data_IF_201149164136
#
_entry.id   IF_201149164136
#
_cell.length_a   1.000
_cell.length_b   1.000
_cell.length_c   1.000
_cell.angle_alpha   90.00
_cell.angle_beta   90.00
_cell.angle_gamma   90.00
#
_symmetry.space_group_name_H-M   'P 1'
#
loop_
_entity.id
_entity.type
_entity.pdbx_description
1 polymer ?
#
# COMPACT_ATOMS: atom_id res chain seq x y z
N UNK A 1 -3.14 -16.91 -12.07
CA UNK A 1 -2.46 -16.44 -11.42
C UNK A 1 -2.96 -17.09 -9.65
N UNK A 2 -2.78 -17.98 -8.77
CA UNK A 2 -3.70 -18.48 -7.67
C UNK A 2 -3.58 -16.85 -6.60
N UNK A 3 -4.62 -16.98 -5.85
CA UNK A 3 -4.48 -16.65 -4.58
C UNK A 3 -3.29 -16.27 -3.83
N UNK A 4 -2.68 -17.11 -3.67
CA UNK A 4 -1.70 -16.52 -2.91
C UNK A 4 -0.29 -16.41 -3.59
N UNK A 5 -0.53 -16.36 -5.32
CA UNK A 5 0.23 -15.41 -6.19
C UNK A 5 -0.19 -14.19 -5.71
N UNK A 6 -1.33 -13.78 -6.21
CA UNK A 6 -1.70 -12.67 -5.62
C UNK A 6 -1.03 -11.83 -4.66
N UNK A 7 -1.67 -12.55 -3.08
CA UNK A 7 -1.22 -11.86 -1.99
C UNK A 7 0.46 -11.88 -1.88
N UNK A 8 1.19 -12.82 -2.27
CA UNK A 8 2.60 -12.34 -2.46
C UNK A 8 3.07 -11.14 -3.49
N UNK A 9 1.90 -11.20 -4.26
CA UNK A 9 2.55 -9.83 -5.18
C UNK A 9 2.12 -8.71 -4.00
N UNK A 10 0.62 -8.55 -3.86
CA UNK A 10 0.58 -7.53 -2.78
C UNK A 10 1.66 -7.31 -1.54
N UNK A 11 2.05 -8.07 -0.94
CA UNK A 11 3.15 -8.14 0.07
C UNK A 11 4.13 -7.42 -0.53
N UNK A 12 4.94 -7.76 -2.01
CA UNK A 12 5.77 -7.59 -2.24
C UNK A 12 5.34 -5.69 -2.48
N UNK A 13 4.77 -5.56 -2.97
CA UNK A 13 4.28 -4.08 -3.25
C UNK A 13 3.75 -3.29 -1.62
N UNK A 14 3.41 -3.90 -0.79
CA UNK A 14 3.41 -3.16 0.14
C UNK A 14 4.35 -2.80 0.90
N UNK A 15 5.17 -3.56 0.74
CA UNK A 15 7.00 -3.64 1.25
C UNK A 15 7.17 -2.21 0.60
N UNK A 16 7.47 -2.24 -0.46
CA UNK A 16 7.98 -1.17 -1.49
C UNK A 16 7.16 0.23 -1.11
N UNK A 17 5.65 -0.10 -0.35
CA UNK A 17 5.19 1.60 -0.14
C UNK A 17 5.58 1.83 1.44
N UNK A 18 6.19 0.98 2.09
CA UNK A 18 6.74 1.58 3.32
C UNK A 18 7.89 2.17 3.30
N UNK A 19 9.08 1.34 2.12
CA UNK A 19 9.97 2.02 1.62
C UNK A 19 9.96 3.78 1.58
N UNK A 20 8.23 4.03 0.41
CA UNK A 20 8.44 4.76 -0.31
C UNK A 20 8.03 6.24 0.70
N UNK A 21 7.10 5.69 1.83
CA UNK A 21 6.83 6.79 2.80
C UNK A 21 8.19 7.04 3.47
N UNK A 22 8.55 6.15 3.86
CA UNK A 22 9.89 5.90 4.84
C UNK A 22 10.95 7.13 4.02
N UNK A 23 10.47 7.07 2.54
CA UNK A 23 11.66 8.27 1.81
C UNK A 23 10.91 9.24 1.84
N UNK A 24 9.96 9.34 1.75
CA UNK A 24 8.46 10.89 1.62
C UNK A 24 8.64 11.31 2.73
N UNK A 25 9.01 10.88 4.05
CA UNK A 25 9.02 11.68 5.27
C UNK A 25 9.63 12.54 5.53
N UNK A 26 11.10 12.25 5.34
CA UNK A 26 12.10 13.82 5.34
C UNK A 26 11.24 14.48 4.18
N UNK A 27 10.80 14.64 3.76
CA UNK A 27 10.09 15.80 2.72
C UNK A 27 8.57 16.54 3.25
N UNK A 28 8.13 15.98 4.18
CA UNK A 28 7.09 16.79 4.42
C UNK A 28 7.24 18.22 5.26
N UNK A 29 6.54 19.09 4.79
CA UNK A 29 6.65 20.31 4.80
C UNK A 29 5.74 21.21 6.07
N UNK A 30 4.88 20.55 6.62
CA UNK A 30 3.88 20.40 7.41
C UNK A 30 3.72 20.00 8.33
N UNK A 31 3.18 19.89 9.78
CA UNK A 31 2.91 18.97 10.67
C UNK A 31 1.77 18.11 10.15
N UNK A 32 0.95 18.41 9.45
CA UNK A 32 -0.06 17.40 8.91
C UNK A 32 0.75 16.80 7.66
N UNK A 33 1.63 17.32 6.63
CA UNK A 33 2.08 16.20 5.50
C UNK A 33 2.77 14.83 6.61
N UNK A 34 3.21 15.27 7.44
CA UNK A 34 4.15 14.69 8.22
C UNK A 34 3.22 13.46 8.51
N UNK A 35 2.45 13.86 9.46
CA UNK A 35 0.90 12.89 9.90
C UNK A 35 0.33 11.84 8.98
N UNK A 36 0.04 12.62 7.89
CA UNK A 36 -0.35 11.73 6.77
C UNK A 36 0.71 10.77 6.37
N UNK A 37 2.09 11.26 5.89
CA UNK A 37 2.99 10.09 5.64
C UNK A 37 3.53 8.98 6.76
N UNK A 38 2.94 9.50 8.02
CA UNK A 38 3.43 8.04 8.89
C UNK A 38 1.97 7.61 8.70
N UNK A 39 0.91 7.82 8.70
CA UNK A 39 -0.49 7.48 8.74
C UNK A 39 -0.70 6.21 7.76
N UNK A 40 -0.12 6.74 6.27
CA UNK A 40 0.15 5.94 5.41
C UNK A 40 1.42 4.66 5.53
N UNK A 41 2.46 5.31 6.15
CA UNK A 41 3.09 4.27 6.36
C UNK A 41 2.58 3.27 7.27
N UNK A 42 1.69 3.71 8.38
CA UNK A 42 1.88 2.65 9.62
C UNK A 42 0.60 1.82 9.11
N UNK A 43 -0.18 2.25 8.35
CA UNK A 43 -0.87 1.49 7.53
C UNK A 43 -0.55 0.45 6.29
N UNK A 44 0.48 1.14 5.60
CA UNK A 44 1.23 0.11 4.88
C UNK A 44 2.01 -1.66 5.38
N UNK A 45 2.57 -0.88 6.41
CA UNK A 45 3.34 -1.79 7.53
C UNK A 45 1.98 -3.04 8.02
N UNK A 46 1.08 -2.56 8.42
CA UNK A 46 -0.17 -3.00 8.85
C UNK A 46 -0.46 -4.25 7.84
N UNK A 47 -0.67 -3.54 6.85
CA UNK A 47 -0.91 -4.47 5.69
C UNK A 47 -0.06 -5.53 5.21
N UNK A 48 1.27 -5.37 5.61
CA UNK A 48 2.28 -6.00 5.19
C UNK A 48 2.28 -7.36 6.32
N UNK A 49 1.94 -6.83 7.67
CA UNK A 49 1.89 -7.80 8.76
C UNK A 49 0.48 -8.60 8.70
N UNK A 50 -0.26 -8.23 7.83
CA UNK A 50 -1.95 -8.85 8.32
C UNK A 50 -1.71 -9.88 6.61
N UNK A 51 -0.97 -9.56 5.50
CA UNK A 51 -0.62 -10.28 4.60
C UNK A 51 0.36 -11.38 4.32
N UNK A 52 1.26 -11.19 5.75
CA UNK A 52 1.86 -12.72 5.45
C UNK A 52 1.33 -13.56 6.92
N UNK A 53 0.55 -13.10 7.81
CA UNK A 53 -0.77 -13.95 8.70
C UNK A 53 -1.62 -14.51 7.58
N UNK A 54 -2.14 -13.93 6.11
CA UNK A 54 -2.76 -14.64 5.47
C UNK A 54 -2.39 -15.60 4.48
N UNK A 55 -1.37 -15.12 4.23
CA UNK A 55 -0.24 -16.70 3.84
C UNK A 55 0.08 -17.51 4.47
N UNK A 56 0.38 -17.37 5.98
CA UNK A 56 0.54 -18.08 6.51
C UNK A 56 -0.79 -19.13 7.23
N UNK A 57 -1.82 -18.88 6.95
CA UNK A 57 -3.35 -19.42 7.59
C UNK A 57 -3.56 -20.47 6.17
N UNK A 58 -3.29 -19.66 5.22
CA UNK A 58 -2.94 -20.75 3.90
C UNK A 58 -1.97 -21.99 3.33
N UNK A 59 -0.75 -22.11 4.28
CA UNK A 59 -0.10 -22.71 4.37
C UNK A 59 0.98 -22.51 3.39
N UNK A 60 0.79 -21.05 3.09
CA UNK A 60 1.79 -20.65 1.93
C UNK A 60 3.18 -20.20 2.19
N UNK A 61 4.13 -20.51 0.90
CA UNK A 61 5.26 -19.67 1.20
C UNK A 61 5.15 -18.39 0.93
N UNK A 62 5.85 -17.66 1.87
CA UNK A 62 6.00 -16.07 1.78
C UNK A 62 6.74 -15.71 0.74
N UNK A 63 6.83 -14.53 -0.25
CA UNK A 63 7.30 -13.93 -1.41
C UNK A 63 8.46 -13.10 -0.01
N UNK A 64 10.08 -13.22 -0.28
CA UNK A 64 11.43 -12.33 0.03
C UNK A 64 11.86 -11.27 -0.59
N UNK A 65 10.91 -10.81 -1.37
CA UNK A 65 10.73 -9.84 -2.86
C UNK A 65 10.06 -8.80 -2.05
N UNK A 66 10.99 -7.34 -2.85
CA UNK A 66 10.22 -6.54 -2.06
C UNK A 66 10.26 -5.82 -3.69
N UNK A 67 9.18 -4.78 -4.15
CA UNK A 67 9.41 -4.13 -5.44
C UNK A 67 10.00 -2.81 -5.99
N UNK A 68 10.48 -2.49 -6.97
CA UNK A 68 11.30 -1.03 -7.60
C UNK A 68 10.22 0.43 -6.74
N UNK A 69 8.97 0.35 -6.68
CA UNK A 69 8.28 1.17 -6.79
C UNK A 69 8.52 2.64 -5.83
N UNK A 70 9.59 2.60 -4.76
CA UNK A 70 9.94 3.55 -4.15
C UNK A 70 11.12 4.36 -5.18
N UNK A 71 11.71 3.57 -5.75
CA UNK A 71 12.80 4.36 -6.79
C UNK A 71 12.22 4.99 -7.80
N UNK A 72 10.78 3.86 -8.18
CA UNK A 72 10.25 5.28 -9.33
C UNK A 72 9.27 6.00 -8.68
N UNK A 73 9.03 6.34 -7.26
CA UNK A 73 8.42 7.31 -6.70
C UNK A 73 9.43 8.61 -7.42
N UNK A 74 10.25 8.21 -6.30
CA UNK A 74 11.39 9.39 -6.17
C UNK A 74 12.33 9.88 -7.32
N UNK A 75 12.15 8.82 -8.22
CA UNK A 75 12.70 9.90 -9.78
C UNK A 75 11.30 10.68 -10.41
N UNK A 76 10.46 10.74 -9.78
CA UNK A 76 9.16 12.07 -10.19
C UNK A 76 10.14 13.29 -9.49
N UNK A 77 9.90 14.15 -10.25
CA UNK A 77 10.71 15.76 -10.04
C UNK A 77 9.87 16.56 -8.57
N UNK A 78 8.75 16.26 -8.68
CA UNK A 78 8.12 17.40 -7.37
C UNK A 78 7.17 16.25 -6.09
N UNK A 79 6.94 17.03 -5.53
CA UNK A 79 6.41 16.21 -4.51
C UNK A 79 4.80 15.65 -5.00
N UNK A 80 4.16 16.93 -5.56
CA UNK A 80 3.03 16.06 -6.46
C UNK A 80 3.03 15.68 -7.25
N UNK A 81 3.91 15.21 -7.87
CA UNK A 81 4.33 13.89 -9.20
C UNK A 81 4.28 12.82 -8.28
N UNK A 82 5.12 12.96 -7.17
CA UNK A 82 5.84 11.43 -6.28
C UNK A 82 4.25 11.07 -5.76
N UNK A 83 3.41 12.03 -4.88
CA UNK A 83 1.89 11.80 -4.14
C UNK A 83 1.13 10.76 -5.45
N UNK A 84 0.94 11.53 -6.84
CA UNK A 84 0.42 11.32 -7.69
C UNK A 84 0.73 9.79 -8.27
N UNK A 85 1.91 9.51 -8.26
CA UNK A 85 2.08 8.06 -8.49
C UNK A 85 2.36 6.92 -6.99
N UNK A 86 2.38 7.32 -6.28
CA UNK A 86 1.85 6.79 -4.70
C UNK A 86 0.55 6.83 -5.32
N UNK A 87 -0.21 7.23 -5.35
CA UNK A 87 -2.17 6.83 -5.30
C UNK A 87 -2.15 5.87 -6.48
N UNK A 88 -1.54 6.29 -7.68
CA UNK A 88 -1.91 5.44 -9.08
C UNK A 88 -1.47 4.09 -8.46
N UNK A 89 -0.48 3.54 -7.43
CA UNK A 89 0.24 2.57 -6.57
C UNK A 89 -1.00 2.02 -5.76
N UNK A 90 -1.64 3.06 -4.81
CA UNK A 90 -2.66 2.30 -3.94
C UNK A 90 -3.54 1.88 -5.02
N UNK A 91 -3.93 2.61 -5.67
CA UNK A 91 -5.52 2.22 -6.78
C UNK A 91 -5.27 0.64 -7.22
N UNK A 92 -3.81 0.71 -7.53
CA UNK A 92 -3.79 -0.76 -8.49
C UNK A 92 -3.75 -1.81 -6.95
N UNK A 93 -3.19 -1.12 -5.83
CA UNK A 93 -3.40 -2.45 -5.04
C UNK A 93 -4.85 -2.67 -4.30
N UNK A 94 -5.82 -1.70 -4.36
CA UNK A 94 -7.63 -1.25 -4.21
C UNK A 94 -7.87 -2.63 -5.43
N UNK A 95 -7.91 -2.39 -6.75
CA UNK A 95 -8.35 -3.75 -7.71
C UNK A 95 -7.90 -4.95 -7.48
N UNK A 96 -6.31 -5.32 -7.06
CA UNK A 96 -6.08 -7.00 -6.86
C UNK A 96 -6.57 -6.78 -5.85
N UNK A 97 -7.24 -6.38 -4.40
CA UNK A 97 -7.84 -6.38 -3.31
C UNK A 97 -9.29 -7.18 -3.90
N UNK A 98 -9.66 -6.07 -4.23
CA UNK A 98 -11.72 -6.22 -4.67
C UNK A 98 -11.53 -7.65 -5.72
N UNK A 99 -10.12 -8.44 -6.72
CA UNK A 99 -10.18 -9.37 -7.35
C UNK A 99 -9.76 -10.42 -6.05
N UNK A 100 -9.09 -10.40 -5.02
CA UNK A 100 -9.10 -11.22 -4.44
C UNK A 100 -10.33 -11.72 -3.68
N UNK A 101 -11.35 -10.45 -3.07
CA UNK A 101 -12.14 -10.59 -2.53
C UNK A 101 -13.62 -11.16 -2.56
N UNK A 102 -13.48 -11.39 -4.42
CA UNK A 102 -14.44 -12.31 -5.20
C UNK A 102 -13.78 -13.91 -5.14
N UNK A 103 -12.78 -14.74 -4.50
CA UNK A 103 -12.70 -15.51 -4.30
C UNK A 103 -12.87 -16.02 -3.04
N UNK A 104 -13.25 -17.76 -2.84
CA UNK A 104 -13.41 -17.86 -1.66
C UNK A 104 -12.48 -18.14 -0.99
N UNK A 105 -12.13 -17.90 0.18
CA UNK A 105 -11.22 -17.70 1.10
C UNK A 105 -11.61 -17.85 2.73
N UNK A 106 -10.79 -18.32 3.39
CA UNK A 106 -10.91 -18.41 4.65
C UNK A 106 -11.44 -17.18 5.33
N UNK A 107 -12.45 -16.97 6.37
CA UNK A 107 -12.92 -15.93 6.87
C UNK A 107 -11.89 -14.85 7.37
N UNK A 108 -10.70 -15.34 8.00
CA UNK A 108 -9.45 -14.06 8.66
C UNK A 108 -9.08 -13.44 7.48
N UNK A 109 -9.15 -14.33 6.07
CA UNK A 109 -8.40 -13.54 5.66
C UNK A 109 -9.39 -12.64 4.52
N UNK A 110 -10.59 -12.86 4.60
CA UNK A 110 -11.52 -11.70 3.65
C UNK A 110 -11.74 -10.71 4.31
N UNK A 111 -11.78 -10.83 6.20
CA UNK A 111 -11.92 -9.82 6.71
C UNK A 111 -10.86 -8.77 6.57
N UNK A 112 -9.45 -9.64 6.82
CA UNK A 112 -8.30 -8.77 7.00
C UNK A 112 -8.12 -7.74 5.55
N UNK A 113 -8.89 -8.76 4.27
CA UNK A 113 -8.68 -7.78 3.11
C UNK A 113 -9.29 -6.71 2.88
N UNK A 114 -10.64 -6.72 3.30
CA UNK A 114 -11.77 -5.79 3.03
C UNK A 114 -11.50 -4.56 3.97
N UNK A 115 -10.45 -4.73 5.41
CA UNK A 115 -10.33 -3.70 6.21
C UNK A 115 -8.90 -2.68 5.84
N UNK A 116 -8.01 -3.94 5.08
CA UNK A 116 -6.83 -3.20 4.43
C UNK A 116 -7.36 -2.52 2.78
N UNK A 117 -8.35 -3.03 2.27
CA UNK A 117 -9.02 -2.05 1.09
C UNK A 117 -9.75 -0.64 1.56
N UNK A 118 -10.37 -0.73 2.58
CA UNK A 118 -11.14 0.46 3.47
C UNK A 118 -9.70 1.17 3.68
N UNK A 119 -8.33 0.78 4.38
CA UNK A 119 -7.63 1.99 4.57
C UNK A 119 -7.05 2.62 3.53
N UNK A 120 -6.91 1.58 2.59
CA UNK A 120 -5.97 1.95 1.21
C UNK A 120 -7.27 3.02 0.66
N UNK A 121 -8.32 2.95 0.71
CA UNK A 121 -9.32 4.19 -0.05
C UNK A 121 -9.61 4.88 0.75
N UNK A 122 -9.29 5.45 2.53
CA UNK A 122 -9.32 6.64 2.96
C UNK A 122 -7.62 7.40 2.65
N UNK A 123 -6.62 6.79 2.52
CA UNK A 123 -5.26 7.09 1.97
C UNK A 123 -5.65 7.86 0.76
N UNK A 124 -5.81 7.00 -0.10
CA UNK A 124 -6.09 7.37 -1.69
C UNK A 124 -6.65 9.27 -1.90
N UNK A 125 -8.09 9.13 -0.68
CA UNK A 125 -8.94 10.50 -0.63
C UNK A 125 -7.98 11.45 -0.24
N UNK A 126 -7.23 11.17 1.13
CA UNK A 126 -6.21 12.08 1.92
C UNK A 126 -4.56 12.71 1.03
N UNK A 127 -4.47 11.26 0.00
CA UNK A 127 -3.18 11.63 -0.93
C UNK A 127 -3.30 12.79 -1.83
N UNK A 128 -4.60 12.62 -2.50
CA UNK A 128 -5.28 13.33 -3.66
C UNK A 128 -5.41 14.46 -3.14
N UNK A 129 -5.94 14.83 -1.96
CA UNK A 129 -6.35 16.35 -1.49
C UNK A 129 -5.06 17.07 -1.03
N UNK A 130 -4.12 16.14 -0.63
CA UNK A 130 -2.56 16.72 -0.47
C UNK A 130 -1.74 16.84 -1.77
N UNK A 131 -2.40 16.26 -2.92
CA UNK A 131 -1.36 16.52 -3.77
C UNK A 131 -2.01 17.85 -5.00
N UNK A 132 -3.39 17.76 -5.03
CA UNK A 132 -4.26 18.92 -5.31
C UNK A 132 -3.43 20.15 -4.85
N UNK A 133 -3.40 20.15 -3.13
CA UNK A 133 -2.91 21.42 -2.52
C UNK A 133 -1.30 21.95 -3.03
N UNK A 134 -0.81 20.93 -3.55
CA UNK A 134 0.70 21.78 -3.84
C UNK A 134 1.12 21.95 -5.03
N UNK A 135 2.01 23.06 -5.39
CA UNK A 135 2.54 23.40 -6.53
C UNK A 135 2.62 22.82 -7.50
#
# INVERSE_FOLDING_TARGET
>A
MTPVDRLNELLEAERAGVETLSRLFPEARTPEMRELFEQVRDDEAWSCAGLARSLKTLGAVMSEKKGDFAEKVMAEPTLAARLKLLNRGQRWVVKRLDALLGETLPAPVSEFLAEMKARHLANIVACDRLAESLP
#
